data_IF_402932894103
#
_entry.id   IF_402932894103
#
_cell.length_a   1.000
_cell.length_b   1.000
_cell.length_c   1.000
_cell.angle_alpha   90.00
_cell.angle_beta   90.00
_cell.angle_gamma   90.00
#
_symmetry.space_group_name_H-M   'P 1'
#
loop_
_entity.id
_entity.type
_entity.pdbx_description
1 polymer ?
#
# COMPACT_ATOMS: atom_id res chain seq x y z
N UNK A 1 25.88 -12.68 -30.72
CA UNK A 1 26.21 -12.23 -29.45
C UNK A 1 24.82 -12.08 -28.70
N UNK A 2 24.43 -12.90 -27.86
CA UNK A 2 23.37 -12.57 -27.44
C UNK A 2 23.63 -11.75 -26.85
N UNK A 3 21.75 -10.73 -26.85
CA UNK A 3 21.83 -9.82 -26.61
C UNK A 3 21.39 -9.93 -24.59
N UNK A 4 22.16 -9.45 -24.12
CA UNK A 4 21.72 -8.80 -22.46
C UNK A 4 20.70 -8.42 -22.40
N UNK A 5 19.34 -9.17 -22.54
CA UNK A 5 18.17 -8.20 -22.15
C UNK A 5 18.03 -7.99 -20.99
N UNK A 6 18.60 -6.53 -20.73
CA UNK A 6 18.60 -5.94 -19.97
C UNK A 6 16.92 -5.80 -19.14
N UNK A 7 17.13 -5.90 -17.50
CA UNK A 7 15.58 -5.93 -17.13
C UNK A 7 15.03 -4.66 -17.47
N UNK A 8 13.74 -5.06 -18.30
CA UNK A 8 13.23 -3.49 -18.49
C UNK A 8 12.45 -3.13 -16.87
N UNK A 9 12.97 -1.84 -16.69
CA UNK A 9 12.74 -1.32 -15.13
C UNK A 9 10.89 -1.02 -15.37
N UNK A 10 10.05 -1.18 -16.20
CA UNK A 10 8.36 -1.18 -16.33
C UNK A 10 8.36 -2.91 -15.69
N UNK A 11 9.25 -3.69 -15.90
CA UNK A 11 8.65 -5.22 -15.22
C UNK A 11 9.14 -5.15 -13.86
N UNK A 12 10.03 -4.53 -13.27
CA UNK A 12 10.16 -3.98 -12.11
C UNK A 12 9.39 -3.64 -11.00
N UNK A 13 8.97 -2.21 -11.48
CA UNK A 13 7.53 -1.98 -11.06
C UNK A 13 6.58 -2.71 -11.17
N UNK A 14 6.33 -3.22 -11.71
CA UNK A 14 5.50 -4.37 -12.20
C UNK A 14 5.19 -5.28 -11.14
N UNK A 15 6.48 -6.01 -10.81
CA UNK A 15 6.85 -6.90 -9.98
C UNK A 15 6.40 -6.34 -8.79
N UNK A 16 7.28 -5.26 -8.08
CA UNK A 16 7.28 -4.46 -6.71
C UNK A 16 5.51 -4.16 -6.38
N UNK A 17 4.83 -3.74 -7.60
CA UNK A 17 3.31 -3.52 -7.21
C UNK A 17 2.75 -4.67 -6.92
N UNK A 18 2.77 -5.65 -7.64
CA UNK A 18 2.27 -7.31 -7.64
C UNK A 18 2.72 -7.52 -5.97
N UNK A 19 3.98 -7.23 -5.53
CA UNK A 19 4.30 -8.10 -4.29
C UNK A 19 3.72 -7.10 -2.98
N UNK A 20 4.30 -5.60 -3.40
CA UNK A 20 3.07 -4.82 -2.07
C UNK A 20 1.34 -5.41 -2.10
N UNK A 21 0.81 -5.60 -2.85
CA UNK A 21 -0.50 -5.57 -3.23
C UNK A 21 -0.50 -6.82 -2.82
N UNK A 22 -0.43 -7.89 -2.74
CA UNK A 22 -0.39 -9.10 -2.29
C UNK A 22 -0.22 -9.03 -0.80
N UNK A 23 0.99 -8.49 -0.57
CA UNK A 23 1.71 -8.45 1.07
C UNK A 23 0.64 -7.13 1.71
N UNK A 24 0.55 -6.28 1.59
CA UNK A 24 -1.10 -5.50 2.13
C UNK A 24 -1.83 -6.37 2.33
N UNK A 25 -2.38 -7.08 1.25
CA UNK A 25 -3.74 -7.80 1.09
C UNK A 25 -3.78 -9.29 2.31
N UNK A 26 -2.82 -9.69 2.60
CA UNK A 26 -2.42 -10.39 3.44
C UNK A 26 -2.11 -10.15 4.87
N UNK A 27 -1.31 -9.06 4.99
CA UNK A 27 -1.24 -8.13 6.24
C UNK A 27 -2.07 -7.95 6.79
N UNK A 28 -3.55 -7.28 6.17
CA UNK A 28 -4.69 -6.56 6.20
C UNK A 28 -6.05 -7.62 6.64
N UNK A 29 -6.31 -7.85 5.35
CA UNK A 29 -7.51 -8.59 5.18
C UNK A 29 -7.27 -10.57 5.32
N UNK A 30 -6.49 -10.43 4.90
CA UNK A 30 -6.59 -12.47 5.52
C UNK A 30 -5.60 -12.84 6.77
N UNK A 31 -4.66 -11.93 7.24
CA UNK A 31 -4.13 -12.51 8.35
C UNK A 31 -4.92 -12.68 9.71
N UNK A 32 -6.36 -12.28 9.72
CA UNK A 32 -7.35 -12.20 10.34
C UNK A 32 -8.00 -13.86 10.14
N UNK A 33 -7.99 -14.25 8.94
CA UNK A 33 -8.38 -15.67 9.03
C UNK A 33 -7.52 -16.88 8.59
N UNK A 34 -6.21 -16.91 8.77
CA UNK A 34 -5.13 -17.45 8.04
C UNK A 34 -4.53 -17.50 9.03
N UNK A 35 -3.91 -18.94 9.79
CA UNK A 35 -2.55 -18.67 10.92
C UNK A 35 -1.77 -18.58 10.05
N UNK A 36 -0.91 -18.14 11.28
CA UNK A 36 0.74 -17.64 11.68
C UNK A 36 1.55 -18.81 9.92
N UNK A 37 2.34 -17.71 9.31
CA UNK A 37 3.47 -18.53 8.52
C UNK A 37 4.55 -19.56 8.97
N UNK A 38 4.63 -18.87 10.18
CA UNK A 38 6.11 -19.35 10.55
C UNK A 38 7.53 -18.31 9.74
N UNK A 39 6.85 -17.25 9.27
CA UNK A 39 7.80 -16.20 9.03
C UNK A 39 7.29 -14.98 9.25
N UNK A 40 8.72 -14.79 10.43
CA UNK A 40 8.72 -13.60 11.10
C UNK A 40 8.47 -12.34 10.91
N UNK A 41 8.52 -12.14 9.64
CA UNK A 41 8.09 -10.25 9.63
C UNK A 41 7.00 -10.77 9.33
N UNK A 42 6.08 -11.61 8.65
CA UNK A 42 4.66 -11.99 8.17
C UNK A 42 3.92 -11.86 9.46
N UNK A 43 4.53 -12.64 10.61
CA UNK A 43 3.80 -12.90 12.06
C UNK A 43 3.67 -12.16 12.79
N UNK A 44 4.55 -11.27 12.75
CA UNK A 44 4.91 -9.27 13.60
C UNK A 44 3.49 -8.61 12.36
N UNK A 45 3.68 -8.77 11.45
CA UNK A 45 2.27 -7.78 10.65
C UNK A 45 1.14 -8.35 11.24
N UNK A 46 0.75 -9.78 11.06
CA UNK A 46 -0.19 -10.66 11.29
C UNK A 46 -0.68 -10.58 13.13
N UNK A 47 0.05 -10.09 13.61
CA UNK A 47 -0.15 -10.27 15.25
C UNK A 47 -0.34 -8.49 15.49
N UNK A 48 0.25 -7.43 15.11
CA UNK A 48 -0.10 -6.60 15.13
C UNK A 48 -2.10 -6.26 15.16
N UNK A 49 -2.30 -5.84 16.67
CA UNK A 49 -3.98 -5.64 16.98
C UNK A 49 -4.17 -3.98 16.72
N UNK A 50 -3.34 -3.22 16.84
CA UNK A 50 -3.28 -1.95 17.10
C UNK A 50 -3.61 -1.05 15.99
N UNK A 51 -2.24 -1.23 15.20
CA UNK A 51 -2.51 -0.66 13.69
C UNK A 51 -2.90 -1.04 12.84
N UNK A 52 -3.20 -2.40 12.90
CA UNK A 52 -3.77 -2.73 11.27
C UNK A 52 -4.25 -2.00 10.62
N UNK A 53 -5.19 -1.19 10.82
CA UNK A 53 -6.25 -0.33 9.86
C UNK A 53 -5.64 0.82 9.89
N UNK A 54 -4.57 1.11 10.43
CA UNK A 54 -4.36 2.67 10.83
C UNK A 54 -4.11 3.23 9.16
N UNK A 55 -2.90 2.35 8.98
CA UNK A 55 -2.88 2.68 7.13
C UNK A 55 -3.69 2.65 6.55
N UNK A 56 -4.74 1.23 6.27
CA UNK A 56 -5.96 1.74 5.43
C UNK A 56 -6.62 3.16 5.68
N UNK A 57 -6.97 3.14 6.83
CA UNK A 57 -8.08 4.47 7.27
C UNK A 57 -6.83 5.84 6.74
N UNK A 58 -5.77 5.35 6.89
CA UNK A 58 -5.20 6.87 6.65
C UNK A 58 -4.89 7.10 5.12
N UNK A 59 -4.96 6.38 3.65
CA UNK A 59 -5.63 6.36 2.76
C UNK A 59 -6.46 7.79 2.19
N UNK A 60 -7.67 7.03 2.74
CA UNK A 60 -9.35 7.69 2.42
C UNK A 60 -8.99 9.64 3.36
N UNK A 61 -8.91 8.99 4.35
CA UNK A 61 -8.17 10.39 5.34
C UNK A 61 -7.82 11.58 4.93
N UNK A 62 -6.11 11.03 4.34
CA UNK A 62 -5.60 12.17 3.88
C UNK A 62 -5.88 12.97 2.32
N UNK A 63 -6.34 11.43 1.46
CA UNK A 63 -6.91 11.77 -0.15
C UNK A 63 -7.67 13.20 0.54
N UNK A 64 -9.08 12.89 1.46
CA UNK A 64 -9.84 13.66 1.35
C UNK A 64 -9.48 15.11 2.07
N UNK A 65 -8.49 15.04 3.12
CA UNK A 65 -8.08 16.41 3.42
C UNK A 65 -7.59 17.06 2.30
N UNK A 66 -6.39 16.87 1.58
CA UNK A 66 -5.47 17.36 0.59
C UNK A 66 -6.73 17.46 -0.49
N UNK A 67 -7.86 16.77 -0.84
CA UNK A 67 -8.35 17.23 -2.13
C UNK A 67 -9.62 18.57 -1.69
N UNK A 68 -10.22 18.60 -0.16
CA UNK A 68 -10.91 19.58 0.51
C UNK A 68 -10.10 20.96 0.31
N UNK A 69 -8.69 20.47 0.82
CA UNK A 69 -8.01 21.76 1.16
C UNK A 69 -7.71 22.37 -0.31
N UNK A 70 -6.89 21.76 -1.50
CA UNK A 70 -7.23 22.05 -2.88
C UNK A 70 -8.38 22.51 -3.68
N UNK A 71 -9.29 22.22 -3.17
CA UNK A 71 -10.95 22.62 -4.09
C UNK A 71 -11.19 23.96 -2.95
N UNK A 72 -10.69 24.00 -1.90
CA UNK A 72 -11.27 25.10 -0.75
C UNK A 72 -10.15 26.36 -1.11
N UNK A 73 -8.68 25.76 -1.83
CA UNK A 73 -8.50 27.39 -1.88
C UNK A 73 -8.48 27.09 -3.39
N UNK A 74 -8.75 26.77 -4.59
CA UNK A 74 -9.65 27.16 -5.67
C UNK A 74 -10.85 27.95 -5.53
N UNK A 75 -11.67 27.50 -4.60
CA UNK A 75 -12.65 28.57 -4.46
C UNK A 75 -11.98 29.87 -3.80
N UNK A 76 -11.51 29.84 -3.05
CA UNK A 76 -10.44 31.51 -1.95
C UNK A 76 -9.93 32.36 -2.79
N UNK A 77 -9.33 31.64 -4.78
CA UNK A 77 -8.99 32.37 -5.32
C UNK A 77 -9.84 32.66 -6.56
N UNK A 78 -10.86 32.23 -6.33
CA UNK A 78 -11.57 32.70 -7.82
C UNK A 78 -13.40 33.16 -7.15
N UNK A 79 -13.19 33.92 -6.23
CA UNK A 79 -14.48 34.21 -5.80
C UNK A 79 -13.93 36.41 -5.48
#
# INVERSE_FOLDING_TARGET
MPATDGINHGYIIILFSLLFFFLASYAVLFSAFLPLTGISALDVLAEDTHYKYFFILLVPTTSYFVIANWVGWQYYRNS
#
